data_IF_987801212740
#
_entry.id   IF_987801212740
#
_cell.length_a   1.000
_cell.length_b   1.000
_cell.length_c   1.000
_cell.angle_alpha   90.00
_cell.angle_beta   90.00
_cell.angle_gamma   90.00
#
_symmetry.space_group_name_H-M   'P 1'
#
loop_
_entity.id
_entity.type
_entity.pdbx_description
1 polymer ?
#
# COMPACT_ATOMS: atom_id res chain seq x y z
N UNK A 1 -18.94 13.13 -15.08
CA UNK A 1 -17.84 12.51 -14.75
C UNK A 1 -18.71 10.94 -15.09
N UNK A 2 -17.89 10.35 -15.76
CA UNK A 2 -18.57 9.09 -16.46
C UNK A 2 -18.39 8.32 -15.18
N UNK A 3 -19.64 7.52 -14.57
CA UNK A 3 -19.19 6.56 -13.20
C UNK A 3 -18.99 5.26 -14.06
N UNK A 4 -17.81 4.91 -13.12
CA UNK A 4 -16.85 3.17 -13.23
C UNK A 4 -18.67 2.15 -13.30
N UNK A 5 -18.27 1.09 -14.03
CA UNK A 5 -18.88 -0.21 -14.21
C UNK A 5 -18.39 -0.35 -12.60
N UNK A 6 -19.04 -1.57 -11.86
CA UNK A 6 -18.51 -2.71 -11.02
C UNK A 6 -17.73 -3.43 -11.52
N UNK A 7 -16.99 -3.61 -12.48
CA UNK A 7 -16.51 -4.65 -13.47
C UNK A 7 -15.26 -3.92 -13.01
N UNK A 8 -15.41 -2.94 -14.07
CA UNK A 8 -14.23 -1.46 -13.63
C UNK A 8 -13.46 -1.15 -12.68
N UNK A 9 -14.30 -1.20 -11.59
CA UNK A 9 -13.39 -0.99 -9.92
C UNK A 9 -13.48 -1.83 -9.75
N UNK A 10 -13.45 -3.30 -9.89
CA UNK A 10 -13.08 -4.48 -9.33
C UNK A 10 -11.42 -4.96 -10.37
N UNK A 11 -11.66 -4.51 -11.56
CA UNK A 11 -10.39 -4.07 -12.47
C UNK A 11 -9.41 -3.50 -11.80
N UNK A 12 -9.99 -1.93 -11.09
CA UNK A 12 -8.61 -0.75 -10.87
C UNK A 12 -8.28 -1.72 -9.55
N UNK A 13 -9.42 -1.81 -8.66
CA UNK A 13 -8.86 -2.78 -7.15
C UNK A 13 -7.80 -4.15 -7.59
N UNK A 14 -8.23 -4.61 -8.54
CA UNK A 14 -7.42 -6.09 -9.00
C UNK A 14 -5.47 -5.50 -9.29
N UNK A 15 -5.61 -4.35 -10.07
CA UNK A 15 -4.28 -4.38 -10.44
C UNK A 15 -3.61 -3.23 -8.94
N UNK A 16 -4.71 -2.19 -8.22
CA UNK A 16 -3.73 -1.62 -7.14
C UNK A 16 -3.47 -2.87 -6.11
N UNK A 17 -3.92 -3.52 -6.13
CA UNK A 17 -3.94 -4.56 -5.16
C UNK A 17 -2.48 -5.51 -5.08
N UNK A 18 -2.25 -5.86 -6.82
CA UNK A 18 -1.49 -6.33 -6.93
C UNK A 18 0.19 -6.09 -7.11
N UNK A 19 0.05 -4.42 -7.33
CA UNK A 19 0.99 -3.42 -7.67
C UNK A 19 1.70 -3.13 -6.30
N UNK A 20 0.78 -2.93 -5.30
CA UNK A 20 1.48 -2.10 -3.98
C UNK A 20 1.28 -3.46 -2.74
N UNK A 21 0.24 -4.53 -3.27
CA UNK A 21 0.15 -5.33 -1.75
C UNK A 21 0.80 -6.82 -2.42
N UNK A 22 1.38 -7.63 -2.68
CA UNK A 22 1.71 -8.72 -3.11
C UNK A 22 1.71 -9.27 -2.06
N UNK A 23 0.54 -10.62 -2.64
CA UNK A 23 -0.41 -11.70 -1.63
C UNK A 23 0.80 -12.74 -0.82
N UNK A 24 1.54 -13.03 -1.51
CA UNK A 24 2.80 -13.87 -0.72
C UNK A 24 3.61 -13.78 0.43
N UNK A 25 4.03 -12.30 0.24
CA UNK A 25 5.37 -11.94 1.25
C UNK A 25 3.92 -11.17 2.28
N UNK A 26 2.82 -10.61 2.16
CA UNK A 26 1.97 -10.32 3.19
C UNK A 26 1.24 -11.41 3.74
N UNK A 27 1.21 -12.70 3.47
CA UNK A 27 0.44 -13.76 3.81
C UNK A 27 1.92 -14.46 4.74
N UNK A 28 3.19 -14.38 4.31
CA UNK A 28 4.30 -14.98 5.04
C UNK A 28 4.27 -14.33 6.35
N UNK A 29 4.21 -12.54 5.82
CA UNK A 29 4.19 -12.15 7.41
C UNK A 29 3.03 -11.64 8.08
N UNK A 30 1.82 -12.58 7.93
CA UNK A 30 0.84 -12.70 8.64
C UNK A 30 -0.30 -11.84 8.58
N UNK A 31 -0.33 -10.80 7.82
CA UNK A 31 -1.32 -9.52 7.29
C UNK A 31 -2.34 -10.78 6.75
N UNK A 32 -2.44 -11.30 5.71
CA UNK A 32 -3.52 -11.97 4.87
C UNK A 32 -3.20 -13.62 5.37
N UNK A 33 -4.26 -14.04 5.12
CA UNK A 33 -4.92 -16.06 5.06
C UNK A 33 -4.84 -16.22 4.15
N UNK A 34 -4.65 -17.66 3.83
CA UNK A 34 -4.85 -18.64 2.46
C UNK A 34 -6.07 -18.37 2.08
N UNK A 35 -7.35 -18.08 2.63
CA UNK A 35 -8.79 -17.81 2.22
C UNK A 35 -8.67 -16.62 1.46
N UNK A 36 -7.82 -15.71 1.67
CA UNK A 36 -8.33 -14.57 0.92
C UNK A 36 -7.14 -14.21 -0.29
N UNK A 37 -7.04 -15.11 -0.83
CA UNK A 37 -6.25 -15.98 -2.24
C UNK A 37 -7.29 -14.99 -3.17
N UNK A 38 -6.87 -14.17 -4.00
CA UNK A 38 -7.87 -13.80 -5.14
C UNK A 38 -9.00 -13.25 -4.89
N UNK A 39 -9.28 -12.58 -3.72
CA UNK A 39 -10.22 -11.90 -3.08
C UNK A 39 -9.42 -10.65 -2.86
N UNK A 40 -9.69 -9.71 -3.81
CA UNK A 40 -8.69 -8.53 -3.45
C UNK A 40 -9.69 -7.49 -2.38
N UNK A 41 -10.85 -7.81 -2.58
CA UNK A 41 -11.82 -6.96 -1.50
C UNK A 41 -12.00 -7.08 -0.23
N UNK A 42 -11.51 -8.55 -0.01
CA UNK A 42 -11.18 -9.29 1.86
C UNK A 42 -9.98 -8.53 2.12
N UNK A 43 -8.92 -8.70 0.99
CA UNK A 43 -7.32 -8.19 0.74
C UNK A 43 -7.33 -6.91 1.39
N UNK A 44 -7.67 -5.94 0.59
CA UNK A 44 -8.37 -4.65 0.69
C UNK A 44 -8.70 -4.08 2.20
N UNK A 45 -9.66 -4.34 2.28
CA UNK A 45 -10.77 -4.54 3.95
C UNK A 45 -9.58 -4.59 5.02
N UNK A 46 -8.92 -5.71 5.03
CA UNK A 46 -7.82 -5.90 5.61
C UNK A 46 -6.51 -5.20 6.04
N UNK A 47 -6.30 -4.62 4.59
CA UNK A 47 -4.82 -3.65 4.83
C UNK A 47 -6.10 -2.23 5.37
N UNK A 48 -7.38 -1.88 4.88
CA UNK A 48 -8.01 -0.43 5.33
C UNK A 48 -7.45 -0.37 7.15
N UNK A 49 -8.21 -1.82 7.49
CA UNK A 49 -8.34 -1.89 9.03
C UNK A 49 -7.04 -1.96 9.50
N UNK A 50 -6.01 -2.57 8.99
CA UNK A 50 -4.94 -2.75 9.62
C UNK A 50 -3.82 -1.11 9.89
N UNK A 51 -3.93 -0.61 8.46
CA UNK A 51 -3.10 0.69 7.93
C UNK A 51 -4.45 2.21 8.78
N UNK A 52 -5.38 1.57 9.16
CA UNK A 52 -6.22 2.97 9.20
C UNK A 52 -7.18 4.19 8.16
N UNK A 53 -7.11 3.04 6.79
CA UNK A 53 -7.65 3.65 5.98
C UNK A 53 -8.97 3.67 5.54
N UNK A 54 -9.57 4.75 4.96
CA UNK A 54 -11.33 4.91 4.70
C UNK A 54 -11.65 3.66 3.42
N UNK A 55 -10.13 3.61 2.29
CA UNK A 55 -10.21 2.87 0.89
C UNK A 55 -8.21 2.88 1.29
N UNK A 56 -8.50 1.82 0.59
CA UNK A 56 -6.74 1.63 -0.38
C UNK A 56 -6.38 1.87 -0.82
N UNK A 57 -7.16 3.43 -1.56
CA UNK A 57 -6.21 3.74 -2.62
C UNK A 57 -6.25 5.05 -1.82
N UNK A 58 -6.02 5.08 -0.29
CA UNK A 58 -5.53 6.70 0.09
C UNK A 58 -4.12 6.07 0.59
N UNK A 59 -4.04 4.93 0.32
CA UNK A 59 -2.44 4.17 0.38
C UNK A 59 -1.49 4.92 -0.61
N UNK A 60 -0.51 5.48 -0.15
CA UNK A 60 0.57 6.90 -0.78
C UNK A 60 -0.08 7.66 -1.46
N UNK A 61 -1.20 8.59 -0.84
CA UNK A 61 -2.12 9.60 -1.36
C UNK A 61 -1.27 10.59 -0.87
N UNK A 62 -0.97 10.51 0.66
CA UNK A 62 0.27 11.67 1.22
C UNK A 62 1.35 11.18 1.19
N UNK A 63 2.28 12.47 0.76
CA UNK A 63 4.15 12.11 1.15
C UNK A 63 4.32 11.79 2.47
N UNK A 64 5.04 10.34 2.69
CA UNK A 64 5.59 9.73 4.07
C UNK A 64 7.03 10.82 4.54
N UNK A 65 7.11 11.06 5.34
CA UNK A 65 8.46 11.87 5.65
C UNK A 65 8.62 11.04 6.91
N UNK A 66 9.69 10.36 6.65
CA UNK A 66 10.40 9.03 7.37
C UNK A 66 12.01 9.58 7.75
N UNK A 67 12.62 9.24 9.17
CA UNK A 67 13.87 9.17 9.75
C UNK A 67 14.61 7.95 9.58
N UNK A 68 15.34 7.84 8.99
CA UNK A 68 16.56 6.80 8.20
C UNK A 68 17.75 7.08 9.39
N UNK A 69 17.65 5.92 10.08
CA UNK A 69 18.15 5.19 11.12
C UNK A 69 19.66 4.69 10.28
N UNK A 70 20.79 4.90 10.66
CA UNK A 70 21.72 3.83 10.18
C UNK A 70 22.54 2.94 11.42
N UNK A 71 22.56 1.86 10.70
CA UNK A 71 22.78 0.76 12.27
C UNK A 71 24.97 1.28 12.43
N UNK A 72 25.57 2.75 11.61
CA UNK A 72 26.65 2.92 11.52
C UNK A 72 26.86 4.43 10.94
N UNK A 73 27.76 4.71 10.82
CA UNK A 73 27.89 6.23 9.88
C UNK A 73 27.11 6.64 8.73
N UNK A 74 25.91 7.73 9.01
CA UNK A 74 25.71 8.46 7.81
C UNK A 74 25.81 8.90 6.58
N UNK A 75 25.86 8.42 5.76
CA UNK A 75 26.71 9.15 4.39
C UNK A 75 26.67 10.29 4.66
N UNK A 76 27.75 11.33 4.70
CA UNK A 76 27.82 12.76 4.22
C UNK A 76 27.11 13.21 3.02
N UNK A 77 26.22 14.15 2.98
CA UNK A 77 25.09 14.39 2.18
C UNK A 77 23.91 14.03 1.65
N UNK A 78 22.96 13.05 3.03
CA UNK A 78 21.88 12.65 2.60
C UNK A 78 21.39 13.38 3.81
N UNK A 79 20.08 13.99 3.64
CA UNK A 79 19.03 14.86 4.47
C UNK A 79 18.94 13.32 5.82
N UNK A 80 18.36 14.40 6.98
CA UNK A 80 17.73 13.91 8.01
C UNK A 80 16.56 13.20 8.13
N UNK A 81 15.67 13.61 7.03
CA UNK A 81 14.46 13.21 6.85
C UNK A 81 14.53 12.46 5.67
N UNK A 82 14.28 11.58 5.25
CA UNK A 82 13.64 10.95 3.74
C UNK A 82 12.03 10.84 3.71
N UNK A 83 11.85 11.63 2.77
CA UNK A 83 10.34 12.17 1.80
C UNK A 83 10.35 10.97 1.12
N UNK A 84 8.78 10.15 1.07
CA UNK A 84 8.56 9.11 0.41
C UNK A 84 7.27 9.84 -0.31
N UNK A 85 7.85 10.23 -1.85
CA UNK A 85 6.61 10.97 -2.65
C UNK A 85 5.03 10.23 -2.88
N UNK A 86 3.90 11.35 -2.73
CA UNK A 86 3.04 10.28 -3.12
C UNK A 86 3.28 9.44 -4.54
N UNK A 87 2.58 8.75 -4.54
CA UNK A 87 2.27 7.75 -5.62
C UNK A 87 0.75 8.03 -6.62
N UNK A 88 0.56 9.60 -6.56
CA UNK A 88 -0.53 9.60 -7.25
C UNK A 88 -0.33 10.80 -7.95
N UNK A 89 1.53 11.18 -8.03
CA UNK A 89 1.72 13.13 -8.39
C UNK A 89 2.25 12.20 -10.22
#
# INVERSE_FOLDING_TARGET
MEELTEKEKAAVLKRFMREHFPFTPLRKAGLFTPEMRGDYKAQAERICSRLGLKTVFEYGAEPIACHISYAGKRPENEPFTTIIPSIYE
#
